data_IF_439724328182
#
_entry.id   IF_439724328182
#
_cell.length_a   1.000
_cell.length_b   1.000
_cell.length_c   1.000
_cell.angle_alpha   90.00
_cell.angle_beta   90.00
_cell.angle_gamma   90.00
#
_symmetry.space_group_name_H-M   'P 1'
#
loop_
_entity.id
_entity.type
_entity.pdbx_description
1 polymer ?
#
# COMPACT_ATOMS: atom_id res chain seq x y z
N UNK A 1 12.07 -0.89 -7.98
CA UNK A 1 11.54 -2.18 -7.48
C UNK A 1 13.01 -2.75 -7.22
N UNK A 2 13.74 -2.95 -7.35
CA UNK A 2 15.12 -3.86 -6.79
C UNK A 2 15.18 -3.38 -5.44
N UNK A 3 15.64 -2.07 -5.40
CA UNK A 3 15.92 -1.73 -4.16
C UNK A 3 14.66 -1.59 -2.83
N UNK A 4 13.27 -1.46 -3.11
CA UNK A 4 12.48 -2.24 -2.33
C UNK A 4 12.34 -3.03 -2.32
N UNK A 5 12.98 -4.13 -3.10
CA UNK A 5 12.72 -5.50 -2.64
C UNK A 5 13.85 -6.32 -1.50
N UNK A 6 14.98 -5.34 -1.66
CA UNK A 6 16.15 -5.42 -0.34
C UNK A 6 15.56 -5.19 0.66
N UNK A 7 15.02 -3.74 0.88
CA UNK A 7 14.52 -3.50 2.13
C UNK A 7 13.40 -4.10 2.47
N UNK A 8 12.49 -4.93 1.40
CA UNK A 8 11.79 -5.40 2.57
C UNK A 8 12.36 -6.49 2.67
N UNK A 9 13.26 -7.23 2.12
CA UNK A 9 13.71 -8.82 2.76
C UNK A 9 14.60 -8.24 3.39
N UNK A 10 15.06 -7.27 3.83
CA UNK A 10 15.84 -6.62 5.11
C UNK A 10 14.80 -6.42 5.86
N UNK A 11 13.94 -5.83 6.42
CA UNK A 11 12.68 -6.06 7.08
C UNK A 11 12.15 -7.47 7.58
N UNK A 12 12.01 -8.08 6.76
CA UNK A 12 11.79 -9.43 6.51
C UNK A 12 12.85 -10.06 8.30
N UNK A 13 14.26 -9.84 7.22
CA UNK A 13 14.78 -11.00 8.53
C UNK A 13 15.00 -9.54 9.97
N UNK A 14 14.94 -8.20 10.05
CA UNK A 14 14.68 -7.79 11.16
C UNK A 14 13.78 -8.17 12.27
N UNK A 15 12.03 -8.40 11.68
CA UNK A 15 11.04 -8.54 12.23
C UNK A 15 11.24 -9.98 12.39
N UNK A 16 11.92 -11.18 11.95
CA UNK A 16 11.64 -12.44 11.95
C UNK A 16 13.00 -12.89 13.27
N UNK A 17 13.77 -11.74 13.33
CA UNK A 17 14.77 -11.80 14.61
C UNK A 17 14.21 -11.36 15.83
N UNK A 18 13.41 -9.73 15.82
CA UNK A 18 13.25 -9.05 16.54
C UNK A 18 11.60 -8.64 16.68
N UNK A 19 10.81 -9.70 16.67
CA UNK A 19 9.44 -9.41 16.05
C UNK A 19 8.44 -8.50 17.31
N UNK A 20 9.19 -8.26 18.60
CA UNK A 20 8.94 -7.23 19.44
C UNK A 20 9.01 -5.58 19.06
N UNK A 21 9.61 -5.28 18.31
CA UNK A 21 10.04 -3.99 17.96
C UNK A 21 8.98 -3.45 17.01
N UNK A 22 8.57 -4.16 15.71
CA UNK A 22 7.75 -4.23 14.89
C UNK A 22 6.12 -4.08 15.80
N UNK A 23 6.05 -5.34 16.21
CA UNK A 23 4.72 -5.43 17.36
C UNK A 23 4.23 -4.14 17.98
N UNK A 24 5.27 -3.65 18.37
CA UNK A 24 4.95 -2.35 19.37
C UNK A 24 5.00 -1.56 18.80
N UNK A 25 5.41 -0.73 17.66
CA UNK A 25 5.38 -0.02 16.75
C UNK A 25 4.03 -0.14 16.07
N UNK A 26 3.39 -0.94 15.58
CA UNK A 26 2.15 -1.17 14.57
C UNK A 26 0.76 -1.51 15.85
N UNK A 27 1.47 -1.53 17.22
CA UNK A 27 -0.11 -1.97 18.28
C UNK A 27 -0.01 -0.31 18.62
N UNK A 28 1.07 0.52 18.76
CA UNK A 28 0.89 1.95 18.85
C UNK A 28 0.06 2.76 17.95
N UNK A 29 0.71 2.74 16.66
CA UNK A 29 -0.13 2.70 15.50
C UNK A 29 -1.96 2.54 15.43
N UNK A 30 -1.97 1.37 15.83
CA UNK A 30 -3.65 0.73 15.42
C UNK A 30 -4.35 1.43 16.53
N UNK A 31 -3.44 1.43 17.64
CA UNK A 31 -4.19 2.02 18.98
C UNK A 31 -4.55 3.17 18.82
N UNK A 32 -4.44 4.02 18.27
CA UNK A 32 -4.92 5.74 17.81
C UNK A 32 -6.07 5.00 16.50
N UNK A 33 -6.02 4.25 15.53
CA UNK A 33 -7.19 4.00 15.07
C UNK A 33 -8.50 3.37 15.93
N UNK A 34 -7.93 2.38 16.92
CA UNK A 34 -9.08 2.23 17.44
C UNK A 34 -9.69 2.93 18.54
N UNK A 35 -8.94 4.04 18.75
CA UNK A 35 -9.63 4.98 19.91
C UNK A 35 -10.26 5.88 18.70
N UNK A 36 -10.69 5.75 17.24
CA UNK A 36 -11.23 6.79 16.40
C UNK A 36 -10.52 7.74 16.24
N UNK A 37 -9.31 7.96 16.30
CA UNK A 37 -8.13 9.31 16.11
C UNK A 37 -8.18 9.60 15.08
N UNK A 38 -8.36 10.14 13.81
CA UNK A 38 -8.29 10.73 12.62
C UNK A 38 -6.70 10.54 11.99
N UNK A 39 -5.44 10.80 13.03
CA UNK A 39 -4.45 11.05 12.79
C UNK A 39 -3.19 9.79 12.75
N UNK A 40 -4.36 8.62 12.76
CA UNK A 40 -3.67 7.46 13.15
C UNK A 40 -2.88 7.05 11.59
N UNK A 41 -2.98 7.50 10.41
CA UNK A 41 -2.33 7.48 9.03
C UNK A 41 -0.98 8.26 9.38
N UNK A 42 -0.84 9.72 10.17
CA UNK A 42 0.43 10.64 10.18
C UNK A 42 0.78 9.57 11.02
N UNK A 43 0.58 9.35 11.78
CA UNK A 43 1.29 8.24 12.69
C UNK A 43 2.08 7.21 12.42
N UNK A 44 1.51 6.53 11.10
CA UNK A 44 2.09 5.60 10.68
C UNK A 44 3.28 5.91 9.65
N UNK A 45 2.92 7.12 9.46
CA UNK A 45 4.09 7.79 8.71
C UNK A 45 5.22 8.13 9.40
N UNK A 46 5.06 8.60 10.42
CA UNK A 46 6.18 8.83 11.65
C UNK A 46 6.62 8.03 12.40
N UNK A 47 5.77 6.95 12.63
CA UNK A 47 5.94 5.54 13.46
C UNK A 47 7.10 4.92 12.79
N UNK A 48 6.83 4.72 11.19
CA UNK A 48 7.25 3.35 10.57
C UNK A 48 8.73 4.26 10.35
N UNK A 49 8.52 5.74 10.14
CA UNK A 49 9.85 6.72 9.87
C UNK A 49 10.92 6.55 10.59
N UNK A 50 10.51 6.45 12.23
CA UNK A 50 11.10 6.14 12.70
C UNK A 50 11.41 5.15 13.63
N UNK A 51 10.80 3.95 13.51
CA UNK A 51 11.35 2.38 12.99
C UNK A 51 12.69 2.19 12.45
N UNK A 52 12.81 2.35 11.35
CA UNK A 52 13.35 2.25 10.15
C UNK A 52 14.45 2.76 10.71
N UNK A 53 14.63 4.68 11.05
CA UNK A 53 15.78 4.82 11.31
C UNK A 53 16.68 4.47 12.79
N UNK A 54 15.18 4.08 13.80
CA UNK A 54 16.10 3.13 15.01
C UNK A 54 16.55 1.56 14.81
N UNK A 55 16.21 0.91 13.91
CA UNK A 55 16.25 -0.13 13.40
C UNK A 55 16.78 -0.82 12.44
N UNK A 56 16.68 -0.33 10.95
CA UNK A 56 17.44 -0.96 9.90
C UNK A 56 18.63 0.18 10.12
N UNK A 57 19.91 -0.75 10.10
CA UNK A 57 21.65 -0.06 10.14
C UNK A 57 21.83 0.45 8.75
N UNK A 58 21.17 -0.42 7.63
CA UNK A 58 21.15 -0.06 6.02
C UNK A 58 20.66 1.21 5.85
N UNK A 59 19.21 1.50 6.46
CA UNK A 59 18.29 2.85 5.67
C UNK A 59 17.87 3.60 6.77
N UNK A 60 17.94 4.61 6.35
CA UNK A 60 17.15 5.95 6.78
C UNK A 60 15.81 6.03 6.14
N UNK A 61 15.07 6.82 7.12
CA UNK A 61 14.15 6.97 6.53
C UNK A 61 13.74 8.64 6.81
N UNK A 62 12.95 9.39 6.11
CA UNK A 62 12.33 10.80 5.76
C UNK A 62 10.71 11.24 5.72
N UNK A 63 10.55 11.37 6.72
CA UNK A 63 9.23 11.63 6.75
C UNK A 63 8.86 12.85 5.69
N UNK A 64 7.78 12.86 4.50
CA UNK A 64 7.84 13.98 3.56
C UNK A 64 6.82 15.05 3.51
N UNK A 65 6.17 14.54 4.38
CA UNK A 65 5.06 15.70 5.42
C UNK A 65 4.41 16.39 4.32
N UNK A 66 3.13 17.15 4.61
CA UNK A 66 2.55 18.05 3.18
C UNK A 66 4.08 19.59 2.89
N UNK A 67 4.39 19.96 3.58
CA UNK A 67 5.78 20.65 3.47
C UNK A 67 6.74 20.78 2.46
N UNK A 68 6.90 19.61 2.20
CA UNK A 68 8.69 19.70 1.23
C UNK A 68 7.55 19.61 -0.50
N UNK A 69 6.79 19.73 -0.85
CA UNK A 69 6.77 19.32 -2.41
C UNK A 69 5.32 20.10 -2.47
N UNK A 70 5.46 21.62 -2.82
CA UNK A 70 4.42 22.27 -3.36
C UNK A 70 4.57 22.03 -5.23
N UNK A 71 5.16 20.76 -5.24
CA UNK A 71 5.11 20.49 -6.70
C UNK A 71 4.81 19.21 -6.75
N UNK A 72 3.82 18.74 -6.73
CA UNK A 72 3.17 17.11 -6.81
C UNK A 72 3.52 16.77 -8.17
N UNK A 73 4.25 15.37 -8.60
CA UNK A 73 4.04 14.91 -9.61
C UNK A 73 3.74 13.54 -8.85
N UNK A 74 3.58 13.31 -7.65
CA UNK A 74 3.29 11.87 -6.99
C UNK A 74 3.02 12.24 -5.50
N UNK A 75 2.35 11.33 -4.87
CA UNK A 75 2.16 11.13 -3.65
C UNK A 75 2.62 10.17 -2.62
N UNK A 76 3.49 10.65 -2.20
CA UNK A 76 4.53 9.25 -1.18
C UNK A 76 4.77 9.68 -0.38
N UNK A 77 4.55 8.79 1.38
CA UNK A 77 4.37 9.31 2.50
C UNK A 77 6.13 9.32 3.06
N UNK A 78 6.81 8.64 2.72
CA UNK A 78 8.08 8.88 3.26
C UNK A 78 9.11 8.02 2.12
N UNK A 79 10.62 8.32 2.28
CA UNK A 79 11.81 8.15 1.14
C UNK A 79 12.43 7.22 1.98
N UNK A 80 13.18 6.47 1.72
CA UNK A 80 13.68 5.18 2.04
C UNK A 80 15.39 5.51 1.42
N UNK A 81 16.19 6.07 2.25
CA UNK A 81 17.59 6.14 1.74
C UNK A 81 18.80 4.77 2.12
N UNK A 82 19.28 4.00 1.22
CA UNK A 82 20.11 3.01 1.55
C UNK A 82 21.47 3.67 1.70
N UNK A 83 21.58 3.28 3.07
CA UNK A 83 23.19 4.34 3.64
C UNK A 83 24.43 3.59 2.71
N UNK A 84 23.91 2.42 2.52
CA UNK A 84 25.49 1.61 1.30
C UNK A 84 25.64 2.19 0.10
N UNK A 85 24.19 1.95 -0.37
CA UNK A 85 24.21 2.69 -1.78
C UNK A 85 23.66 3.72 -2.04
N UNK A 86 23.63 4.50 -1.49
CA UNK A 86 22.92 5.78 -1.27
C UNK A 86 21.80 5.65 -2.26
N UNK A 87 21.02 4.92 -2.71
CA UNK A 87 19.80 4.67 -3.48
C UNK A 87 18.56 5.24 -2.87
N UNK A 88 17.91 5.95 -3.49
CA UNK A 88 16.82 6.49 -2.60
C UNK A 88 15.18 6.20 -3.66
N UNK A 89 14.44 5.71 -2.60
CA UNK A 89 12.98 5.51 -3.51
C UNK A 89 11.92 5.78 -2.16
N UNK A 90 10.76 6.45 -3.10
CA UNK A 90 9.60 6.57 -1.96
C UNK A 90 9.04 5.31 -2.09
N UNK A 91 8.37 5.92 -0.90
CA UNK A 91 7.10 4.69 -0.03
C UNK A 91 5.93 5.12 0.50
N UNK A 92 4.53 4.65 -0.58
CA UNK A 92 3.25 4.83 -0.10
C UNK A 92 2.80 3.63 1.49
N UNK A 93 2.48 4.40 2.55
CA UNK A 93 2.16 3.63 3.51
C UNK A 93 0.81 3.63 3.86
N UNK A 94 0.26 2.78 3.70
CA UNK A 94 -1.40 2.85 3.39
C UNK A 94 -2.37 1.95 5.37
N UNK A 95 -2.56 2.51 6.25
CA UNK A 95 -2.61 2.24 7.06
C UNK A 95 -4.59 1.65 7.40
N UNK A 96 -4.75 0.38 7.32
CA UNK A 96 -6.31 0.01 7.40
C UNK A 96 -7.00 -1.13 8.40
N UNK A 97 -8.06 -1.28 8.30
CA UNK A 97 -8.49 -2.45 9.40
C UNK A 97 -8.72 -3.47 8.09
N UNK A 98 -8.74 -4.60 8.39
CA UNK A 98 -8.83 -5.92 7.61
C UNK A 98 -9.91 -5.80 6.51
N UNK A 99 -9.33 -6.06 5.09
CA UNK A 99 -9.59 -5.87 4.24
C UNK A 99 -8.98 -5.66 2.87
N UNK A 100 -9.36 -5.52 1.28
CA UNK A 100 -8.89 -5.49 0.19
C UNK A 100 -8.03 -3.88 0.24
N UNK A 101 -6.57 -4.38 -0.18
CA UNK A 101 -6.50 -2.91 -0.65
C UNK A 101 -7.13 -2.03 -1.51
N UNK A 102 -7.15 -0.88 -0.87
CA UNK A 102 -8.23 0.27 -1.99
C UNK A 102 -6.87 1.06 -2.38
N UNK A 103 -6.27 0.85 -3.38
CA UNK A 103 -5.72 1.94 -4.13
C UNK A 103 -6.50 3.38 -4.13
N UNK A 104 -6.04 4.44 -3.69
CA UNK A 104 -6.96 5.59 -4.34
C UNK A 104 -6.49 5.71 -6.16
N UNK A 105 -7.51 5.94 -6.59
CA UNK A 105 -7.31 6.33 -8.48
C UNK A 105 -6.39 7.60 -8.29
N UNK A 106 -5.32 7.29 -8.88
CA UNK A 106 -4.30 8.40 -9.64
C UNK A 106 -4.73 9.59 -9.46
N UNK A 107 -3.90 10.38 -9.18
CA UNK A 107 -4.24 11.46 -8.69
C UNK A 107 -4.73 12.27 -10.26
N UNK A 108 -4.32 11.56 -10.93
CA UNK A 108 -5.42 12.12 -12.50
C UNK A 108 -6.68 11.38 -12.69
N UNK A 109 -7.14 10.66 -11.98
CA UNK A 109 -8.33 9.41 -12.21
C UNK A 109 -8.23 8.67 -13.28
N UNK A 110 -7.05 8.33 -14.28
CA UNK A 110 -7.48 7.92 -15.34
C UNK A 110 -7.52 6.21 -15.68
N UNK A 111 -7.19 5.42 -14.22
CA UNK A 111 -7.09 4.27 -14.31
C UNK A 111 -9.33 3.84 -13.66
N UNK A 112 -10.01 4.76 -13.42
CA UNK A 112 -11.22 3.94 -13.02
C UNK A 112 -12.10 3.98 -14.07
N UNK A 113 -11.81 4.93 -14.93
CA UNK A 113 -12.86 5.37 -16.22
C UNK A 113 -12.36 5.00 -17.07
N UNK A 114 -10.95 4.47 -17.34
CA UNK A 114 -10.55 3.64 -18.22
C UNK A 114 -11.05 2.09 -18.13
N UNK A 115 -11.34 1.16 -16.65
CA UNK A 115 -11.66 0.06 -16.40
C UNK A 115 -13.23 0.34 -16.56
N UNK A 116 -14.15 1.32 -16.25
CA UNK A 116 -15.29 1.64 -17.11
C UNK A 116 -15.11 1.35 -18.51
N UNK A 117 -14.68 1.78 -18.93
CA UNK A 117 -15.00 1.49 -20.65
C UNK A 117 -14.36 0.41 -20.68
N UNK A 118 -14.01 -0.78 -20.12
CA UNK A 118 -13.52 -1.76 -20.83
C UNK A 118 -14.51 -3.49 -20.10
N UNK A 119 -15.56 -2.20 -19.49
CA UNK A 119 -17.09 -2.99 -18.84
C UNK A 119 -16.64 -3.90 -17.44
N UNK A 120 -18.16 -4.47 -17.16
CA UNK A 120 -18.33 -4.23 -15.18
C UNK A 120 -17.52 -6.13 -14.58
N UNK A 121 -17.14 -6.76 -15.66
CA UNK A 121 -16.74 -8.20 -15.39
C UNK A 121 -15.52 -8.45 -16.78
N UNK A 122 -14.40 -8.47 -15.93
CA UNK A 122 -13.02 -9.10 -17.12
C UNK A 122 -12.35 -10.09 -16.61
N UNK A 123 -12.72 -11.53 -17.29
CA UNK A 123 -11.86 -12.69 -17.22
C UNK A 123 -11.11 -13.38 -17.93
N UNK A 124 -10.95 -12.26 -19.01
CA UNK A 124 -9.90 -12.81 -20.39
C UNK A 124 -8.48 -12.30 -19.86
N UNK A 125 -7.66 -13.48 -20.17
CA UNK A 125 -6.26 -12.89 -19.19
C UNK A 125 -5.23 -12.00 -20.44
N UNK A 126 -5.61 -12.42 -21.83
CA UNK A 126 -5.08 -11.17 -22.71
C UNK A 126 -5.43 -9.97 -22.63
N UNK A 127 -6.91 -9.77 -22.62
CA UNK A 127 -7.11 -8.53 -21.87
C UNK A 127 -6.88 -8.00 -20.71
N UNK A 128 -6.71 -8.63 -19.49
CA UNK A 128 -6.12 -7.93 -18.59
C UNK A 128 -4.58 -7.95 -18.59
N UNK A 129 -3.78 -8.81 -19.37
CA UNK A 129 -2.31 -8.19 -19.85
C UNK A 129 -2.62 -6.94 -20.47
N UNK A 130 -3.02 -7.39 -21.07
CA UNK A 130 -3.32 -5.65 -22.36
C UNK A 130 -3.80 -4.11 -21.70
N UNK A 131 -4.65 -4.22 -20.67
CA UNK A 131 -4.74 -3.13 -19.60
C UNK A 131 -3.99 -3.13 -18.68
N UNK A 132 -2.93 -4.02 -17.74
CA UNK A 132 -2.09 -3.61 -17.15
C UNK A 132 -1.15 -2.97 -18.02
N UNK A 133 -0.35 -3.02 -18.81
CA UNK A 133 0.06 -2.33 -20.28
C UNK A 133 -0.08 -0.98 -20.59
N UNK A 134 -1.68 -0.82 -20.13
CA UNK A 134 -1.67 0.34 -21.01
C UNK A 134 -1.16 2.15 -19.95
N UNK A 135 -1.20 2.76 -20.32
CA UNK A 135 -0.24 4.53 -19.97
C UNK A 135 -1.51 4.26 -18.29
N UNK A 136 -2.49 4.47 -18.55
CA UNK A 136 -3.42 4.78 -17.49
C UNK A 136 -2.75 4.07 -16.12
N UNK A 137 -2.02 2.42 -16.27
CA UNK A 137 -1.89 2.23 -15.27
C UNK A 137 -0.43 2.16 -15.42
N UNK A 138 0.23 3.15 -16.03
CA UNK A 138 1.85 3.24 -15.44
C UNK A 138 1.91 3.30 -14.19
N UNK A 139 1.42 4.38 -13.53
CA UNK A 139 1.99 4.48 -11.68
C UNK A 139 1.86 3.35 -11.16
N UNK A 140 0.82 2.54 -11.86
CA UNK A 140 0.58 0.65 -10.78
C UNK A 140 1.77 0.40 -10.59
N UNK A 141 2.69 0.22 -11.43
CA UNK A 141 3.70 -0.74 -11.45
C UNK A 141 5.33 0.20 -11.10
N UNK A 142 4.97 1.61 -10.65
CA UNK A 142 6.23 2.21 -10.45
C UNK A 142 5.64 3.03 -8.56
N UNK A 143 5.02 2.45 -7.88
CA UNK A 143 4.85 3.24 -6.35
C UNK A 143 4.93 1.63 -5.73
N UNK A 144 6.00 2.51 -4.49
CA UNK A 144 5.98 1.43 -3.33
C UNK A 144 4.96 1.21 -2.80
N UNK A 145 4.22 0.60 -2.75
CA UNK A 145 3.09 0.52 -1.00
C UNK A 145 3.51 -0.66 -0.40
N UNK A 146 3.19 0.24 0.68
CA UNK A 146 3.49 -0.87 2.38
C UNK A 146 2.31 -0.83 2.79
N UNK A 147 1.53 -1.99 2.89
CA UNK A 147 0.14 -1.78 3.95
C UNK A 147 0.42 -2.11 5.41
N UNK A 148 -0.21 -1.44 6.49
CA UNK A 148 -0.23 -1.46 7.74
C UNK A 148 -1.54 -2.29 7.88
N UNK A 149 -1.56 -3.50 7.98
CA UNK A 149 -3.03 -4.35 8.23
C UNK A 149 -3.31 -4.20 9.10
N UNK A 150 -4.41 -3.99 9.95
CA UNK A 150 -5.01 -4.51 11.68
C UNK A 150 -6.20 -5.49 11.40
N UNK A 151 -6.19 -7.00 11.69
CA UNK A 151 -7.34 -7.46 12.10
C UNK A 151 -7.94 -7.56 13.79
N UNK A 152 -9.02 -6.28 13.70
CA UNK A 152 -9.15 -6.00 15.12
C UNK A 152 -10.09 -7.17 15.62
N UNK A 153 -10.44 -8.04 14.53
CA UNK A 153 -11.14 -9.23 15.29
C UNK A 153 -10.45 -10.55 16.25
N UNK A 154 -9.34 -10.34 15.40
CA UNK A 154 -8.52 -11.41 15.99
C UNK A 154 -7.29 -10.32 16.48
N UNK A 155 -7.30 -9.17 16.79
CA UNK A 155 -6.31 -8.54 17.57
C UNK A 155 -4.67 -8.57 16.82
N UNK A 156 -4.66 -8.57 15.34
CA UNK A 156 -3.00 -9.10 14.80
C UNK A 156 -2.67 -7.84 14.25
N UNK A 157 -1.42 -7.84 13.89
CA UNK A 157 -1.06 -6.63 12.83
C UNK A 157 -0.04 -7.11 12.17
N UNK A 158 -0.70 -6.87 10.59
CA UNK A 158 0.35 -7.51 9.62
C UNK A 158 0.96 -6.43 8.60
N UNK A 159 1.90 -6.28 8.01
CA UNK A 159 2.58 -5.69 6.74
C UNK A 159 2.67 -6.55 5.61
N UNK A 160 1.62 -5.77 4.96
CA UNK A 160 1.86 -6.65 3.55
C UNK A 160 2.59 -6.45 2.63
N UNK A 161 3.27 -6.92 1.93
CA UNK A 161 4.28 -6.60 0.97
C UNK A 161 3.87 -7.20 -0.51
N UNK A 162 3.48 -5.42 -1.18
CA UNK A 162 2.84 -5.42 -2.65
C UNK A 162 3.77 -5.75 -3.45
N UNK A 163 3.75 -6.58 -4.22
CA UNK A 163 4.23 -7.73 -5.63
C UNK A 163 3.37 -7.10 -6.60
N UNK A 164 4.31 -6.22 -7.41
CA UNK A 164 3.32 -5.88 -8.67
C UNK A 164 3.33 -7.13 -9.33
N UNK A 165 4.42 -7.67 -9.71
CA UNK A 165 4.53 -8.89 -10.58
C UNK A 165 3.64 -9.79 -10.71
N UNK A 166 3.70 -10.36 -9.33
CA UNK A 166 2.71 -11.19 -8.89
C UNK A 166 1.39 -10.92 -8.47
N UNK A 167 1.05 -9.68 -8.49
CA UNK A 167 -0.52 -9.38 -8.45
C UNK A 167 -1.12 -9.48 -10.26
N UNK A 168 0.12 -8.55 -10.99
CA UNK A 168 -0.58 -8.96 -12.39
C UNK A 168 -0.46 -10.28 -12.79
N UNK A 169 0.29 -11.33 -12.45
CA UNK A 169 0.48 -12.79 -12.85
C UNK A 169 -0.74 -13.75 -12.20
N UNK A 170 -1.04 -12.69 -11.13
CA UNK A 170 -2.10 -14.07 -10.24
C UNK A 170 -3.58 -13.16 -10.26
N UNK A 171 -3.92 -12.18 -11.17
CA UNK A 171 -5.12 -11.75 -11.37
C UNK A 171 -5.41 -12.35 -12.51
N UNK A 172 -6.73 -13.07 -12.15
CA UNK A 172 -7.83 -14.04 -13.24
C UNK A 172 -8.73 -13.02 -13.17
N UNK A 173 -9.39 -12.26 -12.88
CA UNK A 173 -10.11 -11.51 -12.83
C UNK A 173 -10.55 -10.08 -12.63
N UNK A 174 -10.99 -8.71 -13.04
CA UNK A 174 -11.24 -7.63 -13.09
C UNK A 174 -12.66 -7.16 -12.55
N UNK A 175 -12.90 -7.32 -11.57
CA UNK A 175 -14.79 -6.99 -11.62
C UNK A 175 -14.81 -6.05 -10.54
N UNK A 176 -15.86 -5.13 -11.12
CA UNK A 176 -16.73 -4.02 -10.54
C UNK A 176 -17.74 -4.28 -9.47
N UNK A 177 -17.88 -3.23 -8.62
CA UNK A 177 -18.44 -3.61 -8.18
C UNK A 177 -19.49 -1.85 -7.41
N UNK A 178 -20.43 -2.20 -7.25
CA UNK A 178 -21.56 -1.07 -7.49
C UNK A 178 -21.42 -1.17 -6.10
N UNK A 179 -21.85 0.64 -6.09
CA UNK A 179 -22.15 1.15 -4.40
C UNK A 179 -23.41 0.84 -3.77
N UNK A 180 -23.10 0.20 -2.63
CA UNK A 180 -24.16 -0.72 -1.95
C UNK A 180 -23.96 -2.26 -2.28
N UNK A 181 -23.35 -2.85 -3.26
CA UNK A 181 -23.27 -4.22 -3.37
C UNK A 181 -22.19 -4.89 -2.13
N UNK A 182 -22.63 -5.40 -2.04
CA UNK A 182 -21.71 -6.57 -1.25
C UNK A 182 -20.22 -7.22 -1.80
N UNK A 183 -19.40 -7.22 -1.82
CA UNK A 183 -18.08 -7.81 -1.62
C UNK A 183 -17.58 -8.87 -0.59
N UNK A 184 -17.90 -10.10 -0.42
CA UNK A 184 -17.98 -10.98 0.36
C UNK A 184 -18.95 -10.87 1.67
N UNK A 185 -18.11 -11.35 2.87
CA UNK A 185 -19.34 -11.27 4.08
C UNK A 185 -19.39 -10.36 4.83
N UNK A 186 -19.18 -8.83 4.09
CA UNK A 186 -18.64 -7.67 4.89
C UNK A 186 -19.75 -6.68 3.78
N UNK A 187 -20.98 -5.90 4.75
CA UNK A 187 -21.70 -5.21 4.28
C UNK A 187 -21.28 -3.90 5.15
N UNK A 188 -20.28 -3.14 3.85
CA UNK A 188 -19.77 -2.08 3.82
C UNK A 188 -20.51 -1.31 2.89
N UNK A 189 -20.96 0.02 2.78
CA UNK A 189 -21.11 1.19 1.70
C UNK A 189 -20.31 1.66 0.97
N UNK A 190 -19.90 0.84 0.59
CA UNK A 190 -18.44 0.39 -0.34
C UNK A 190 -18.49 1.35 -1.51
N UNK A 191 -17.57 2.72 -1.84
CA UNK A 191 -17.95 3.15 -2.89
C UNK A 191 -17.74 2.28 -4.19
N UNK A 192 -18.35 2.91 -5.44
CA UNK A 192 -17.83 2.15 -6.78
C UNK A 192 -16.11 2.08 -6.66
N UNK A 193 -16.14 0.71 -6.95
CA UNK A 193 -13.99 0.13 -7.02
C UNK A 193 -14.15 -0.80 -7.66
N UNK A 194 -13.14 -1.34 -8.36
CA UNK A 194 -12.59 -2.45 -9.16
C UNK A 194 -11.83 -3.45 -8.31
N UNK A 195 -11.95 -4.60 -8.33
CA UNK A 195 -11.21 -5.44 -7.22
C UNK A 195 -10.75 -6.37 -8.28
N UNK A 196 -9.47 -6.97 -8.10
CA UNK A 196 -8.71 -7.52 -8.79
C UNK A 196 -8.57 -8.62 -8.13
N UNK A 197 -8.41 -10.06 -8.74
CA UNK A 197 -8.71 -11.68 -8.22
C UNK A 197 -7.59 -12.55 -9.29
#
# INVERSE_FOLDING_TARGET
>A
MEEYKNFNKRLKILVSKRRDLIVNTLSNIFTMRLIGNKTHEDLAEIGMAEFINQFMYDFKSIHVGKDFFRAKEREEDIVIINEVTKSQFPLSLKAYGDGPLQLSTDSDQKMFPYLESQGKEITNKDQIAVIFATHEFADFNNINVMPLIYNEKNKQCNIMVFDHAKAIKNTARILYIGKGENYGNKKTGTPNLYVFR
#
